data_IF_515723287823
#
_entry.id   IF_515723287823
#
_cell.length_a   1.000
_cell.length_b   1.000
_cell.length_c   1.000
_cell.angle_alpha   90.00
_cell.angle_beta   90.00
_cell.angle_gamma   90.00
#
_symmetry.space_group_name_H-M   'P 1'
#
loop_
_entity.id
_entity.type
_entity.pdbx_description
1 polymer ?
#
# COMPACT_ATOMS: atom_id res chain seq x y z
N UNK A 1 -10.88 -21.34 10.90
CA UNK A 1 -10.04 -21.40 10.19
C UNK A 1 -10.24 -22.02 8.92
N UNK A 2 -10.25 -20.92 7.84
CA UNK A 2 -11.29 -21.65 6.19
C UNK A 2 -10.67 -20.84 5.18
N UNK A 3 -9.42 -20.20 5.20
CA UNK A 3 -9.19 -19.28 4.38
C UNK A 3 -8.11 -19.86 2.78
N UNK A 4 -8.22 -19.63 1.98
CA UNK A 4 -7.57 -20.46 0.89
C UNK A 4 -6.75 -19.28 0.31
N UNK A 5 -5.93 -19.88 -0.73
CA UNK A 5 -5.14 -19.41 -1.71
C UNK A 5 -3.59 -19.62 -1.05
N UNK A 6 -2.78 -18.75 -1.83
CA UNK A 6 -1.32 -18.70 -1.35
C UNK A 6 -0.98 -18.09 0.02
N UNK A 7 0.20 -18.56 0.87
CA UNK A 7 0.40 -18.08 2.13
C UNK A 7 0.84 -16.58 2.15
N UNK A 8 -0.07 -15.80 2.67
CA UNK A 8 0.89 -13.89 3.04
C UNK A 8 2.34 -14.25 3.15
N UNK A 9 3.04 -13.34 3.13
CA UNK A 9 4.44 -13.02 3.02
C UNK A 9 4.58 -12.74 4.77
N UNK A 10 6.16 -13.18 5.05
CA UNK A 10 6.50 -13.40 6.24
C UNK A 10 6.18 -12.02 6.75
N UNK A 11 6.46 -10.85 6.28
CA UNK A 11 6.66 -9.29 6.51
C UNK A 11 4.98 -8.92 7.13
N UNK A 12 3.80 -9.60 6.71
CA UNK A 12 2.38 -8.97 6.60
C UNK A 12 2.06 -10.07 7.62
N UNK A 13 2.54 -11.17 7.84
CA UNK A 13 2.31 -12.22 9.64
C UNK A 13 2.71 -11.49 10.26
N UNK A 14 3.95 -10.57 10.64
CA UNK A 14 4.54 -9.78 11.96
C UNK A 14 3.71 -9.30 11.91
N UNK A 15 3.15 -7.74 11.00
CA UNK A 15 2.40 -6.67 11.17
C UNK A 15 1.21 -7.41 11.37
N UNK A 16 0.35 -8.50 11.13
CA UNK A 16 -1.13 -8.42 11.42
C UNK A 16 -0.86 -9.18 13.28
N UNK A 17 0.02 -9.49 13.37
CA UNK A 17 0.40 -9.66 15.32
C UNK A 17 0.87 -8.10 15.44
N UNK A 18 1.39 -7.44 15.20
CA UNK A 18 2.24 -6.67 15.92
C UNK A 18 0.58 -5.86 16.09
N UNK A 19 -0.53 -5.57 14.91
CA UNK A 19 -1.57 -4.86 14.49
C UNK A 19 -2.64 -5.28 16.08
N UNK A 20 -2.64 -6.63 16.13
CA UNK A 20 -3.34 -7.57 17.22
C UNK A 20 -3.26 -6.78 18.22
N UNK A 21 -1.44 -6.98 18.74
CA UNK A 21 -0.99 -6.55 20.03
C UNK A 21 -1.57 -4.95 20.26
N UNK A 22 -1.55 -4.13 19.20
CA UNK A 22 -1.61 -2.40 19.30
C UNK A 22 -3.65 -2.18 19.64
N UNK A 23 -4.00 -3.52 18.86
CA UNK A 23 -5.60 -3.80 19.72
C UNK A 23 -5.62 -3.91 21.00
N UNK A 24 -4.98 -4.94 21.42
CA UNK A 24 -4.77 -5.60 23.24
C UNK A 24 -4.68 -4.53 24.33
N UNK A 25 -3.55 -3.79 23.52
CA UNK A 25 -2.84 -2.96 24.33
C UNK A 25 -3.57 -1.62 25.09
N UNK A 26 -4.55 -1.70 24.60
CA UNK A 26 -6.06 -0.45 24.44
C UNK A 26 -6.86 -1.16 25.75
N UNK A 27 -6.70 -2.30 26.38
CA UNK A 27 -7.21 -2.95 26.95
C UNK A 27 -9.15 -2.92 27.27
N UNK A 28 -9.66 -2.83 26.26
CA UNK A 28 -11.35 -3.37 25.69
C UNK A 28 -11.65 -4.48 25.44
N UNK A 29 -10.85 -5.66 24.94
CA UNK A 29 -10.64 -6.82 24.63
C UNK A 29 -11.09 -7.90 25.46
N UNK A 30 -10.99 -7.32 26.92
CA UNK A 30 -11.75 -8.49 27.77
C UNK A 30 -10.67 -9.90 27.79
N UNK A 31 -9.48 -9.85 27.46
CA UNK A 31 -8.51 -10.92 27.32
C UNK A 31 -7.58 -10.89 28.45
N UNK A 32 -6.94 -12.03 28.90
CA UNK A 32 -5.44 -12.55 29.77
C UNK A 32 -4.71 -11.87 28.64
N UNK A 33 -3.84 -11.40 30.13
CA UNK A 33 -2.51 -10.88 29.50
C UNK A 33 -1.40 -11.99 28.64
N UNK A 34 -1.51 -13.44 29.32
CA UNK A 34 -1.11 -14.30 28.54
C UNK A 34 -1.21 -14.79 26.82
N UNK A 35 -2.35 -14.01 26.51
CA UNK A 35 -3.12 -14.37 25.06
C UNK A 35 -2.06 -13.00 24.56
N UNK A 36 -2.25 -12.00 25.20
CA UNK A 36 -0.74 -10.77 24.22
C UNK A 36 0.68 -11.40 24.51
N UNK A 37 0.94 -11.85 25.43
CA UNK A 37 2.39 -12.49 25.62
C UNK A 37 2.84 -14.03 24.63
N UNK A 38 1.79 -14.27 24.72
CA UNK A 38 1.76 -15.72 23.03
C UNK A 38 1.90 -15.09 21.86
N UNK A 39 1.50 -14.28 21.73
CA UNK A 39 1.90 -13.19 20.34
C UNK A 39 3.07 -12.78 20.24
N UNK A 40 3.43 -11.89 21.46
CA UNK A 40 5.01 -11.58 21.89
C UNK A 40 5.97 -13.06 21.55
N UNK A 41 5.98 -13.84 22.20
CA UNK A 41 6.37 -15.42 22.12
C UNK A 41 6.99 -15.59 20.97
N UNK A 42 5.70 -15.80 19.79
CA UNK A 42 5.49 -15.98 18.29
C UNK A 42 6.47 -15.47 17.78
N UNK A 43 6.40 -13.87 17.90
CA UNK A 43 7.25 -12.82 17.12
C UNK A 43 8.56 -12.76 18.13
N UNK A 44 8.86 -13.19 18.52
CA UNK A 44 10.76 -13.01 19.20
C UNK A 44 11.07 -14.32 18.97
N UNK A 45 10.39 -15.60 18.48
CA UNK A 45 10.78 -16.55 18.37
C UNK A 45 10.53 -17.28 16.06
N UNK A 46 9.92 -16.10 15.54
CA UNK A 46 9.96 -15.55 14.27
C UNK A 46 8.98 -17.25 13.94
N UNK A 47 8.13 -17.55 14.86
CA UNK A 47 7.03 -18.53 14.39
C UNK A 47 5.59 -18.20 13.55
N UNK A 48 5.86 -18.25 12.85
CA UNK A 48 4.76 -17.72 11.89
C UNK A 48 3.54 -18.07 11.42
N UNK A 49 2.40 -18.30 11.49
CA UNK A 49 1.49 -18.66 10.93
C UNK A 49 0.94 -18.23 9.35
N UNK A 50 0.87 -19.90 8.91
CA UNK A 50 0.36 -19.92 7.82
C UNK A 50 -0.67 -19.48 7.47
N UNK A 51 -0.70 -17.95 7.11
CA UNK A 51 -2.05 -17.53 6.89
C UNK A 51 -2.51 -17.09 5.17
N UNK A 52 -3.60 -18.23 4.47
CA UNK A 52 -4.02 -17.68 3.56
C UNK A 52 -4.30 -16.52 2.98
N UNK A 53 -3.91 -16.15 1.59
CA UNK A 53 -4.34 -14.48 1.42
C UNK A 53 -5.97 -14.38 1.01
N UNK A 54 -6.62 -15.19 1.09
CA UNK A 54 -8.22 -14.96 0.85
C UNK A 54 -9.08 -15.82 1.76
N UNK A 55 -10.15 -15.24 1.80
CA UNK A 55 -11.39 -15.98 2.82
C UNK A 55 -12.03 -14.69 3.83
N UNK A 56 -11.40 -14.18 4.09
CA UNK A 56 -12.08 -12.58 4.69
C UNK A 56 -13.11 -12.12 4.07
N UNK A 57 -13.84 -11.39 4.14
CA UNK A 57 -14.97 -10.44 3.73
C UNK A 57 -15.04 -8.82 4.39
N UNK A 58 -14.16 -8.47 5.13
CA UNK A 58 -14.09 -7.58 5.95
C UNK A 58 -15.08 -7.15 6.95
N UNK A 59 -16.36 -7.40 6.42
CA UNK A 59 -17.71 -6.89 7.30
C UNK A 59 -17.74 -7.86 9.13
N UNK A 60 -17.49 -8.70 8.77
CA UNK A 60 -17.69 -9.44 10.26
C UNK A 60 -15.58 -9.48 11.00
N UNK A 61 -14.89 -8.72 10.98
CA UNK A 61 -13.67 -8.93 10.69
C UNK A 61 -12.79 -9.92 9.55
N UNK A 62 -11.92 -10.12 10.14
CA UNK A 62 -10.75 -10.80 9.23
C UNK A 62 -10.85 -12.16 9.71
N UNK A 63 -11.82 -13.11 9.96
CA UNK A 63 -11.91 -14.13 10.86
C UNK A 63 -11.78 -15.68 10.21
N UNK A 64 -11.64 -15.67 8.76
CA UNK A 64 -11.05 -16.65 8.22
C UNK A 64 -9.45 -16.88 8.15
N UNK A 65 -8.65 -15.61 7.74
CA UNK A 65 -7.33 -15.45 8.07
C UNK A 65 -7.14 -15.07 9.39
N UNK A 66 -7.56 -14.76 10.54
CA UNK A 66 -7.12 -14.68 11.92
C UNK A 66 -7.08 -15.99 12.61
N UNK A 67 -8.14 -16.51 12.10
CA UNK A 67 -8.57 -18.14 12.78
C UNK A 67 -7.12 -18.90 12.32
N UNK A 68 -6.77 -18.86 11.19
CA UNK A 68 -5.49 -19.78 10.90
C UNK A 68 -4.14 -18.81 11.85
N UNK A 69 -4.34 -17.64 12.06
CA UNK A 69 -3.39 -17.05 13.02
C UNK A 69 -4.03 -17.95 14.64
N UNK A 70 -5.20 -17.73 15.22
CA UNK A 70 -5.43 -18.46 16.27
C UNK A 70 -4.89 -19.92 16.50
N UNK A 71 -5.26 -20.51 15.40
CA UNK A 71 -4.90 -22.13 15.36
C UNK A 71 -3.98 -22.26 15.78
N UNK A 72 -2.95 -22.18 15.10
CA UNK A 72 -1.27 -21.70 15.51
C UNK A 72 -1.31 -21.43 16.93
N UNK A 73 -1.79 -20.33 17.71
CA UNK A 73 -1.07 -20.05 18.91
C UNK A 73 -1.92 -20.89 19.75
N UNK A 74 -2.71 -22.32 19.24
CA UNK A 74 -3.28 -23.20 20.18
C UNK A 74 -2.42 -24.08 19.67
N UNK A 75 -1.48 -24.41 18.94
CA UNK A 75 -0.66 -25.28 18.57
C UNK A 75 -0.98 -26.11 17.59
N UNK A 76 -1.96 -25.69 16.56
CA UNK A 76 -2.56 -26.49 15.73
C UNK A 76 -2.32 -25.67 14.35
N UNK A 77 -2.36 -26.44 13.42
CA UNK A 77 -2.19 -25.96 12.22
C UNK A 77 -0.32 -25.67 11.59
N UNK A 78 -0.31 -25.16 10.30
CA UNK A 78 1.40 -24.61 10.95
C UNK A 78 1.29 -23.38 10.66
N UNK A 79 2.96 -23.50 10.40
CA UNK A 79 3.90 -22.20 10.41
C UNK A 79 5.03 -22.30 9.77
N UNK A 80 5.34 -21.20 9.68
CA UNK A 80 6.80 -20.74 8.73
C UNK A 80 7.63 -20.82 10.38
N UNK A 81 9.16 -21.47 10.64
CA UNK A 81 10.26 -21.90 11.17
C UNK A 81 11.49 -21.72 10.65
N UNK A 82 12.46 -20.76 10.85
CA UNK A 82 14.01 -21.10 10.24
C UNK A 82 13.06 -20.95 8.72
N UNK A 83 12.43 -20.53 8.01
CA UNK A 83 12.15 -20.04 6.75
C UNK A 83 11.62 -21.43 6.01
N UNK A 84 11.13 -22.53 6.72
CA UNK A 84 10.11 -23.73 6.10
C UNK A 84 9.42 -23.81 6.79
N UNK A 85 8.16 -24.40 6.31
CA UNK A 85 6.50 -24.52 6.84
C UNK A 85 6.86 -26.33 7.44
N UNK A 86 6.28 -25.91 8.71
CA UNK A 86 6.24 -27.13 9.28
C UNK A 86 4.79 -26.94 10.23
N UNK A 87 4.58 -28.12 10.96
CA UNK A 87 3.38 -28.11 12.11
C UNK A 87 3.68 -27.43 12.98
N UNK A 88 2.58 -26.26 13.60
CA UNK A 88 3.05 -25.62 15.14
C UNK A 88 3.41 -26.53 15.72
N UNK A 89 3.01 -27.55 15.83
CA UNK A 89 3.43 -28.29 17.24
C UNK A 89 4.92 -28.43 17.14
N UNK A 90 5.66 -28.99 15.99
CA UNK A 90 7.14 -29.15 15.72
C UNK A 90 7.23 -28.21 16.02
N UNK A 91 6.87 -26.66 15.90
CA UNK A 91 7.66 -25.30 16.30
C UNK A 91 7.67 -24.88 17.39
N UNK A 92 6.51 -25.12 17.77
CA UNK A 92 6.43 -24.56 19.68
C UNK A 92 7.44 -25.93 20.09
N UNK A 93 7.64 -27.48 20.07
CA UNK A 93 8.32 -27.96 20.45
C UNK A 93 9.40 -27.83 20.51
N UNK A 94 9.92 -27.08 19.45
CA UNK A 94 11.72 -27.07 18.85
C UNK A 94 12.04 -25.56 19.89
N UNK A 95 11.07 -25.11 20.16
CA UNK A 95 10.95 -23.61 20.83
C UNK A 95 11.04 -23.51 22.02
N UNK A 96 10.82 -24.78 22.94
CA UNK A 96 10.21 -25.12 24.24
C UNK A 96 9.06 -24.04 24.67
N UNK A 97 8.26 -23.77 23.88
CA UNK A 97 6.86 -23.02 23.75
C UNK A 97 5.97 -23.47 24.28
N UNK A 98 5.02 -23.75 25.06
CA UNK A 98 4.00 -24.10 25.27
C UNK A 98 2.50 -24.29 24.48
N UNK A 99 1.65 -24.31 23.97
CA UNK A 99 0.53 -24.38 23.32
C UNK A 99 -0.43 -23.25 24.52
N UNK A 100 -0.94 -22.54 23.39
CA UNK A 100 -2.29 -21.51 24.53
C UNK A 100 -3.24 -22.22 24.49
N UNK A 101 -4.05 -22.02 26.23
CA UNK A 101 -5.30 -22.54 26.08
C UNK A 101 -6.42 -21.92 26.85
N UNK A 102 -6.91 -21.47 25.43
CA UNK A 102 -7.75 -20.46 25.25
C UNK A 102 -9.08 -20.43 27.14
N UNK A 103 -9.43 -19.23 27.59
CA UNK A 103 -10.35 -18.64 28.41
C UNK A 103 -11.64 -17.93 27.34
N UNK A 104 -12.51 -17.96 28.16
CA UNK A 104 -14.06 -16.91 27.67
C UNK A 104 -13.30 -15.85 27.14
N UNK A 105 -14.28 -15.72 25.53
CA UNK A 105 -13.95 -14.80 24.63
C UNK A 105 -12.46 -14.61 23.94
N UNK A 106 -11.26 -15.72 24.65
CA UNK A 106 -10.46 -14.89 23.99
C UNK A 106 -10.21 -15.84 22.72
N UNK A 107 -10.76 -16.84 22.04
CA UNK A 107 -10.92 -17.38 20.98
C UNK A 107 -11.65 -16.22 20.10
N UNK A 108 -12.46 -15.80 20.60
CA UNK A 108 -13.38 -14.35 19.58
C UNK A 108 -12.80 -13.61 19.57
N UNK A 109 -11.79 -13.07 20.23
CA UNK A 109 -11.30 -11.85 20.11
C UNK A 109 -9.59 -12.06 19.46
N UNK A 110 -8.99 -13.32 18.88
CA UNK A 110 -7.76 -13.39 18.50
C UNK A 110 -8.10 -13.11 16.94
N UNK A 111 -9.90 -13.68 16.68
CA UNK A 111 -10.24 -13.95 14.71
C UNK A 111 -10.76 -12.74 14.59
N UNK A 112 -11.10 -11.82 15.99
CA UNK A 112 -12.34 -10.49 15.67
C UNK A 112 -11.25 -9.69 14.98
N UNK A 113 -11.88 -8.30 14.07
CA UNK A 113 -11.14 -7.58 14.13
C UNK A 113 -10.26 -7.06 12.62
N UNK A 114 -9.77 -6.05 12.39
CA UNK A 114 -9.54 -5.54 10.62
C UNK A 114 -7.84 -5.46 10.62
N UNK A 115 -7.11 -6.63 11.53
CA UNK A 115 -5.67 -6.50 11.30
C UNK A 115 -5.10 -7.22 10.22
N UNK A 116 -6.19 -7.97 9.51
CA UNK A 116 -5.35 -8.01 8.14
C UNK A 116 -5.86 -7.55 7.03
N UNK A 117 -6.60 -7.22 6.78
CA UNK A 117 -7.43 -5.56 5.85
C UNK A 117 -5.96 -4.33 5.91
N UNK A 118 -5.52 -4.10 7.24
CA UNK A 118 -5.23 -3.64 7.79
C UNK A 118 -3.68 -3.66 7.21
N UNK A 119 -3.33 -4.36 7.44
CA UNK A 119 -1.77 -5.00 7.34
C UNK A 119 -1.67 -5.21 6.00
N UNK A 120 -2.40 -5.70 5.03
CA UNK A 120 -2.36 -5.39 3.35
C UNK A 120 -2.54 -3.44 2.65
N UNK A 121 -3.38 -2.87 3.85
CA UNK A 121 -3.23 -1.41 3.65
C UNK A 121 -1.79 -0.87 3.54
N UNK A 122 -1.80 -0.74 4.70
CA UNK A 122 -0.01 -0.57 5.08
C UNK A 122 0.97 -1.08 3.95
N UNK A 123 1.03 -2.22 3.62
CA UNK A 123 1.95 -2.49 2.63
C UNK A 123 1.64 -1.41 0.84
N UNK A 124 0.39 -1.39 1.09
CA UNK A 124 0.12 -0.90 -0.56
C UNK A 124 0.20 0.93 -0.12
N UNK A 125 -0.02 1.26 0.69
CA UNK A 125 0.70 2.49 1.47
C UNK A 125 2.29 2.64 1.18
N UNK A 126 3.04 1.96 1.64
CA UNK A 126 4.51 1.78 1.79
C UNK A 126 4.59 1.69 0.14
N UNK A 127 4.32 0.65 -0.48
CA UNK A 127 4.20 0.58 -1.74
C UNK A 127 4.01 1.94 -2.86
N UNK A 128 3.09 2.65 -2.36
CA UNK A 128 2.40 3.74 -2.68
C UNK A 128 3.28 5.16 -2.75
N UNK A 129 4.01 4.76 -1.52
CA UNK A 129 4.96 6.29 -1.38
C UNK A 129 5.95 5.83 -2.30
N UNK A 130 6.52 4.97 -2.74
CA UNK A 130 7.44 4.81 -3.60
C UNK A 130 7.41 5.26 -4.94
N UNK A 131 5.60 4.24 -5.58
CA UNK A 131 5.32 5.00 -6.66
C UNK A 131 5.00 6.08 -7.22
N UNK A 132 4.50 7.33 -6.09
CA UNK A 132 4.17 8.63 -6.20
C UNK A 132 5.79 9.28 -6.42
N UNK A 133 7.26 8.53 -5.95
CA UNK A 133 7.78 9.15 -5.84
C UNK A 133 8.77 9.29 -7.63
N UNK A 134 8.90 7.23 -7.67
CA UNK A 134 8.84 7.46 -9.00
C UNK A 134 7.88 8.11 -10.29
N UNK A 135 6.97 7.98 -9.82
CA UNK A 135 5.81 8.83 -10.73
C UNK A 135 6.58 10.43 -11.60
N UNK A 136 6.61 11.30 -10.09
CA UNK A 136 7.56 12.52 -10.38
C UNK A 136 8.68 12.29 -11.26
N UNK A 137 9.89 11.24 -10.49
CA UNK A 137 10.94 11.20 -11.71
C UNK A 137 11.04 10.71 -12.98
N UNK A 138 9.83 9.89 -13.04
CA UNK A 138 9.70 9.48 -14.78
C UNK A 138 8.98 10.43 -15.23
N UNK A 139 8.24 11.17 -15.06
CA UNK A 139 7.46 12.08 -15.07
C UNK A 139 8.51 13.23 -15.73
N UNK A 140 9.46 13.92 -14.33
CA UNK A 140 10.38 14.54 -14.95
C UNK A 140 11.62 14.18 -15.87
N UNK A 141 11.80 13.16 -16.11
CA UNK A 141 12.48 12.84 -17.13
C UNK A 141 11.75 12.92 -18.81
N UNK A 142 10.60 12.50 -18.42
CA UNK A 142 9.92 12.04 -19.58
C UNK A 142 9.93 13.80 -20.27
N UNK A 143 9.24 15.03 -19.38
CA UNK A 143 9.49 16.39 -19.63
C UNK A 143 10.88 17.13 -20.65
N UNK A 144 11.76 16.24 -19.84
CA UNK A 144 13.47 16.63 -20.20
C UNK A 144 12.87 16.00 -22.04
N UNK A 145 13.30 14.73 -21.82
CA UNK A 145 13.04 13.81 -23.24
C UNK A 145 11.95 14.28 -24.13
N UNK A 146 10.79 15.07 -23.63
CA UNK A 146 9.78 15.45 -24.67
C UNK A 146 10.10 16.63 -24.98
N UNK A 147 11.42 17.19 -24.45
CA UNK A 147 11.61 18.89 -24.64
C UNK A 147 10.35 20.01 -24.10
N UNK A 148 9.33 19.29 -23.13
CA UNK A 148 8.74 20.11 -22.59
C UNK A 148 8.78 21.35 -21.73
N UNK A 149 7.62 22.12 -21.31
CA UNK A 149 8.46 22.95 -20.73
C UNK A 149 8.19 23.26 -19.61
N UNK A 150 9.36 23.54 -18.58
CA UNK A 150 9.25 23.50 -17.27
C UNK A 150 8.76 25.15 -16.40
N UNK A 151 7.65 25.67 -17.69
CA UNK A 151 7.54 26.73 -17.11
C UNK A 151 6.46 27.00 -16.15
N UNK A 152 5.60 25.53 -16.63
CA UNK A 152 4.15 25.05 -15.96
C UNK A 152 4.17 24.78 -14.82
N UNK A 153 5.41 24.25 -14.19
CA UNK A 153 5.54 23.98 -12.70
C UNK A 153 6.11 24.94 -11.90
N UNK A 154 6.24 25.76 -12.45
CA UNK A 154 6.35 27.30 -11.77
C UNK A 154 5.33 26.96 -10.08
N UNK A 155 6.05 27.79 -9.14
CA UNK A 155 5.42 27.32 -7.78
C UNK A 155 3.90 28.76 -7.43
N UNK A 156 4.22 29.54 -8.19
CA UNK A 156 3.33 30.93 -8.24
C UNK A 156 2.14 30.51 -8.84
N UNK A 157 2.16 29.42 -9.82
CA UNK A 157 0.90 28.84 -10.73
C UNK A 157 0.02 27.85 -10.17
N UNK A 158 0.67 27.47 -9.24
CA UNK A 158 0.12 26.14 -8.20
C UNK A 158 -0.46 26.64 -7.32
N UNK A 159 -0.12 27.79 -6.61
CA UNK A 159 0.12 28.06 -5.51
C UNK A 159 -1.14 29.23 -5.75
N UNK A 160 -2.19 29.57 -7.14
CA UNK A 160 -3.45 29.87 -7.47
C UNK A 160 -4.72 28.67 -7.11
N UNK A 161 -4.09 27.34 -6.98
CA UNK A 161 -4.96 25.69 -6.95
C UNK A 161 -4.88 25.41 -5.50
N UNK A 162 -5.39 25.35 -3.99
CA UNK A 162 -5.66 24.93 -3.44
C UNK A 162 -5.85 23.77 -2.86
N UNK A 163 -4.62 22.55 -3.66
CA UNK A 163 -4.67 21.32 -3.95
C UNK A 163 -3.03 21.25 -2.98
N UNK A 164 -2.49 20.83 -1.80
CA UNK A 164 -1.80 20.05 -1.64
C UNK A 164 -0.66 19.60 -2.40
N UNK A 165 -1.50 18.51 -3.10
CA UNK A 165 -0.78 17.05 -3.75
C UNK A 165 -0.32 18.18 -5.29
N UNK A 166 -0.83 18.99 -5.64
CA UNK A 166 -0.73 19.45 -6.83
C UNK A 166 0.62 20.07 -6.68
N UNK A 167 0.37 21.14 -5.69
CA UNK A 167 1.62 22.05 -5.15
C UNK A 167 2.66 21.49 -4.65
N UNK A 168 2.44 20.33 -4.36
CA UNK A 168 3.87 19.17 -4.31
C UNK A 168 4.45 18.58 -5.64
N UNK A 169 3.35 18.14 -5.86
CA UNK A 169 4.12 17.33 -7.10
C UNK A 169 4.66 17.90 -8.42
N UNK A 170 3.87 19.52 -8.51
CA UNK A 170 5.15 20.87 -9.18
C UNK A 170 5.89 21.13 -8.43
N UNK A 171 6.51 21.22 -7.79
CA UNK A 171 7.33 21.38 -7.35
C UNK A 171 8.61 20.42 -7.41
N UNK A 172 8.07 19.23 -6.60
CA UNK A 172 8.65 18.29 -6.81
C UNK A 172 9.79 18.39 -8.50
N UNK A 173 8.75 18.58 -9.34
CA UNK A 173 8.94 17.99 -10.96
C UNK A 173 9.63 19.14 -11.51
N UNK A 174 9.25 20.73 -10.61
CA UNK A 174 10.33 22.02 -11.29
C UNK A 174 11.84 21.98 -10.71
N UNK A 175 12.02 21.10 -9.35
CA UNK A 175 13.44 20.97 -8.59
C UNK A 175 14.15 20.05 -9.16
N UNK A 176 13.89 18.72 -9.70
CA UNK A 176 14.39 17.48 -10.68
C UNK A 176 14.72 18.28 -11.50
N UNK A 177 13.68 19.02 -12.71
CA UNK A 177 14.50 19.66 -14.13
C UNK A 177 15.43 20.79 -13.88
N UNK A 178 15.56 20.96 -12.46
CA UNK A 178 16.93 22.26 -12.28
C UNK A 178 18.20 21.38 -13.11
N UNK A 179 18.67 22.51 -13.52
CA UNK A 179 19.75 22.65 -14.39
C UNK A 179 19.78 22.26 -15.38
N UNK A 180 19.01 21.18 -15.67
CA UNK A 180 18.81 20.46 -17.26
C UNK A 180 19.19 21.82 -18.73
N UNK A 181 20.43 21.54 -19.55
CA UNK A 181 20.37 21.68 -20.29
C UNK A 181 19.17 21.86 -21.71
N UNK A 182 18.74 20.30 -21.88
CA UNK A 182 17.81 20.00 -22.73
C UNK A 182 16.38 20.76 -22.64
N UNK A 183 15.74 20.82 -21.23
CA UNK A 183 14.82 21.91 -20.50
C UNK A 183 15.18 23.56 -21.69
N UNK A 184 16.26 23.90 -21.06
CA UNK A 184 16.79 25.27 -21.55
C UNK A 184 17.08 25.29 -23.13
N UNK A 185 17.98 24.03 -23.74
CA UNK A 185 17.72 24.74 -25.62
C UNK A 185 16.13 24.71 -26.11
N UNK A 186 15.28 24.27 -25.41
CA UNK A 186 13.58 24.13 -25.93
C UNK A 186 13.14 25.51 -25.15
N UNK A 187 13.79 26.40 -24.70
CA UNK A 187 13.53 27.76 -24.27
C UNK A 187 12.38 29.06 -25.08
N UNK A 188 12.99 28.67 -26.69
CA UNK A 188 12.84 29.85 -27.62
C UNK A 188 11.88 28.75 -28.46
N UNK A 189 11.19 27.63 -28.37
CA UNK A 189 10.28 26.81 -29.25
C UNK A 189 9.70 26.69 -30.21
N UNK A 190 8.90 28.18 -30.32
CA UNK A 190 7.61 28.25 -31.19
C UNK A 190 6.38 27.49 -30.46
N UNK A 191 6.48 26.44 -29.67
CA UNK A 191 5.82 25.55 -28.99
C UNK A 191 5.20 26.56 -28.04
N UNK A 192 3.71 26.42 -27.98
CA UNK A 192 2.90 26.84 -26.67
C UNK A 192 2.46 26.49 -25.54
N UNK A 193 1.99 25.59 -26.11
CA UNK A 193 1.52 24.55 -25.23
C UNK A 193 1.96 23.06 -25.22
N UNK A 194 2.50 22.43 -24.11
CA UNK A 194 2.62 21.12 -24.30
C UNK A 194 1.67 20.16 -24.34
N UNK A 195 1.71 18.72 -24.76
CA UNK A 195 0.47 18.15 -24.49
C UNK A 195 0.22 17.58 -22.93
N UNK A 196 -1.05 17.70 -22.57
CA UNK A 196 -1.76 17.01 -21.08
C UNK A 196 -1.26 16.31 -20.00
N UNK A 197 -0.68 15.18 -21.36
CA UNK A 197 0.23 14.32 -20.16
C UNK A 197 2.00 14.63 -19.94
N UNK A 198 2.34 15.77 -20.09
CA UNK A 198 2.97 16.65 -19.63
C UNK A 198 2.97 17.90 -18.74
N UNK A 199 2.02 18.62 -19.31
CA UNK A 199 1.62 19.62 -18.85
C UNK A 199 0.69 19.53 -17.47
N UNK A 200 0.14 18.49 -17.23
CA UNK A 200 -0.78 18.08 -16.37
C UNK A 200 -0.61 17.41 -15.07
N UNK A 201 0.88 16.97 -15.03
CA UNK A 201 1.74 15.49 -14.28
C UNK A 201 1.51 16.13 -12.61
N UNK A 202 1.49 17.91 -12.20
CA UNK A 202 1.14 18.60 -11.25
C UNK A 202 -0.68 18.05 -10.18
N UNK A 203 -1.42 18.11 -11.98
CA UNK A 203 -3.12 18.17 -10.95
C UNK A 203 -2.80 16.35 -11.25
N UNK A 204 -2.67 15.83 -12.15
CA UNK A 204 -3.10 14.26 -12.33
C UNK A 204 -2.01 13.76 -10.75
N UNK A 205 -0.78 13.94 -11.11
CA UNK A 205 0.13 13.16 -9.87
C UNK A 205 -0.06 14.05 -8.34
N UNK A 206 -0.61 15.28 -8.58
CA UNK A 206 -1.06 15.74 -7.22
C UNK A 206 -2.46 15.07 -6.88
N UNK A 207 -2.83 14.92 -7.83
CA UNK A 207 -4.30 14.57 -7.26
C UNK A 207 -4.66 13.31 -6.61
N UNK A 208 -3.86 12.50 -7.21
CA UNK A 208 -3.28 10.74 -6.87
C UNK A 208 -2.73 11.10 -5.45
N UNK A 209 -1.55 12.11 -5.15
CA UNK A 209 -0.92 11.93 -4.00
C UNK A 209 -1.79 12.96 -2.64
N UNK A 210 -2.78 13.49 -3.01
CA UNK A 210 -4.43 13.48 -2.20
C UNK A 210 -5.10 12.69 -1.92
N UNK A 211 -5.32 11.76 -2.71
CA UNK A 211 -6.39 10.33 -2.34
C UNK A 211 -5.15 9.65 -1.43
N UNK A 212 -3.94 9.35 -1.87
CA UNK A 212 -2.99 8.52 -1.25
C UNK A 212 -2.86 9.80 0.40
N UNK A 213 -2.95 10.33 0.62
CA UNK A 213 -2.97 11.14 1.84
C UNK A 213 -4.47 10.58 2.80
N UNK A 214 -4.87 10.70 1.98
CA UNK A 214 -6.59 10.48 2.26
C UNK A 214 -7.17 8.96 3.01
N UNK A 215 -6.15 8.35 2.03
CA UNK A 215 -6.15 6.99 2.61
C UNK A 215 -5.38 6.52 3.74
N UNK A 216 -4.22 6.92 3.89
CA UNK A 216 -3.04 6.89 5.08
C UNK A 216 -3.69 7.31 6.23
N UNK A 217 -4.48 8.41 6.30
CA UNK A 217 -5.30 8.89 7.63
C UNK A 217 -6.13 7.89 8.31
N UNK A 218 -7.00 7.04 6.85
CA UNK A 218 -7.81 6.41 7.09
C UNK A 218 -7.67 5.09 8.22
N UNK A 219 -6.37 4.70 7.40
CA UNK A 219 -5.60 3.57 7.72
C UNK A 219 -4.85 3.93 9.15
N UNK A 220 -3.78 4.86 9.23
CA UNK A 220 -3.45 5.35 10.56
C UNK A 220 -4.78 5.28 11.78
N UNK A 221 -5.54 6.13 11.44
CA UNK A 221 -6.54 5.78 12.41
C UNK A 221 -7.40 4.52 12.84
N UNK A 222 -7.12 3.42 11.66
CA UNK A 222 -7.66 2.24 11.80
C UNK A 222 -6.69 1.47 12.82
N UNK A 223 -5.19 1.83 12.29
CA UNK A 223 -4.02 1.00 13.11
C UNK A 223 -4.32 1.57 15.01
N UNK A 224 -4.57 3.12 15.36
CA UNK A 224 -4.81 3.18 16.17
C UNK A 224 -6.37 2.91 17.11
N UNK A 225 -6.99 2.38 16.55
CA UNK A 225 -8.53 1.67 16.79
C UNK A 225 -8.65 0.43 17.80
N UNK A 226 -9.57 0.35 18.61
CA UNK A 226 -10.08 -1.21 18.54
C UNK A 226 -11.17 -1.64 17.87
N UNK A 227 -10.64 -2.66 17.34
CA UNK A 227 -11.33 -3.57 16.36
C UNK A 227 -12.05 -4.97 16.84
N UNK A 228 -12.19 -5.32 18.30
CA UNK A 228 -12.87 -5.88 18.65
C UNK A 228 -13.88 -5.99 19.27
N UNK A 229 -15.32 -7.24 19.41
CA UNK A 229 -16.42 -7.56 19.75
C UNK A 229 -16.52 -8.30 20.22
N UNK A 230 -17.33 -8.53 21.58
CA UNK A 230 -17.75 -7.73 22.25
C UNK A 230 -16.50 -6.65 22.99
N UNK A 231 -16.98 -5.32 23.06
CA UNK A 231 -16.05 -4.04 23.82
C UNK A 231 -16.15 -4.35 25.38
N UNK A 232 -15.35 -4.30 26.50
CA UNK A 232 -15.12 -4.09 27.98
C UNK A 232 -14.61 -2.90 27.62
N UNK A 233 -15.81 -2.19 28.94
CA UNK A 233 -15.70 -0.71 29.04
C UNK A 233 -14.71 -0.59 30.31
N UNK A 234 -14.80 0.68 30.60
CA UNK A 234 -13.88 0.85 32.01
C UNK A 234 -14.25 0.44 32.83
N UNK A 235 -15.71 0.98 33.00
CA UNK A 235 -16.78 0.48 34.10
C UNK A 235 -17.38 -0.75 34.18
N UNK A 236 -16.96 -1.59 33.57
CA UNK A 236 -16.99 -3.18 33.14
C UNK A 236 -18.12 -3.32 32.72
N UNK A 237 -18.98 -2.64 31.85
CA UNK A 237 -19.77 -2.93 30.83
C UNK A 237 -19.52 -3.62 29.72
N UNK A 238 -20.28 -4.63 29.28
CA UNK A 238 -19.89 -5.57 27.68
C UNK A 238 -20.76 -4.86 27.03
N UNK A 239 -20.63 -4.38 26.02
CA UNK A 239 -21.27 -3.76 24.63
C UNK A 239 -20.90 -4.44 24.00
N UNK A 240 -21.89 -4.96 22.82
CA UNK A 240 -21.73 -5.19 21.31
C UNK A 240 -22.02 -3.98 20.57
N UNK A 241 -20.47 -3.81 19.61
CA UNK A 241 -20.62 -2.43 18.66
C UNK A 241 -19.88 -3.16 17.05
N UNK A 242 -19.96 -2.62 16.45
CA UNK A 242 -19.31 -3.25 15.37
C UNK A 242 -18.19 -2.66 14.51
N UNK A 243 -17.19 -2.35 15.70
CA UNK A 243 -15.84 -2.22 15.50
C UNK A 243 -14.81 -3.02 14.74
N UNK A 244 -15.58 -3.90 14.57
CA UNK A 244 -14.27 -5.30 13.61
C UNK A 244 -14.78 -5.22 12.16
N UNK A 245 -15.85 -4.20 11.94
CA UNK A 245 -16.20 -3.73 10.21
C UNK A 245 -15.61 -2.69 9.33
N UNK A 246 -14.29 -3.48 8.63
CA UNK A 246 -13.53 -2.76 7.60
C UNK A 246 -13.54 -1.78 6.85
N UNK A 247 -14.94 -0.94 6.87
CA UNK A 247 -15.78 0.41 5.48
C UNK A 247 -14.29 0.77 5.32
N UNK A 248 -13.66 1.38 6.59
CA UNK A 248 -12.95 2.17 6.29
C UNK A 248 -11.89 1.97 5.52
N UNK A 249 -11.12 0.89 5.79
CA UNK A 249 -10.06 0.60 5.36
C UNK A 249 -10.44 -0.02 3.80
N UNK A 250 -11.59 -0.62 3.52
CA UNK A 250 -11.87 -1.24 2.04
C UNK A 250 -12.22 0.30 1.64
N UNK A 251 -12.70 1.35 1.60
CA UNK A 251 -12.74 2.61 1.04
C UNK A 251 -11.74 3.49 1.06
N UNK A 252 -10.37 3.33 1.89
CA UNK A 252 -8.78 3.71 1.72
C UNK A 252 -8.35 2.95 0.32
N UNK A 253 -8.73 1.58 0.34
CA UNK A 253 -7.83 0.80 -0.74
C UNK A 253 -8.55 0.84 -1.82
N UNK A 254 -9.90 1.49 -2.21
CA UNK A 254 -10.63 1.85 -3.34
C UNK A 254 -10.06 3.11 -3.59
N UNK A 255 -9.93 4.13 -3.10
CA UNK A 255 -9.33 5.46 -3.00
C UNK A 255 -7.79 5.55 -3.66
N UNK A 256 -6.94 4.50 -3.17
CA UNK A 256 -5.86 4.08 -3.66
C UNK A 256 -5.27 3.55 -5.22
N UNK A 257 -6.77 2.95 -4.98
CA UNK A 257 -6.89 2.03 -6.88
C UNK A 257 -7.17 3.14 -7.83
N UNK A 258 -8.20 4.00 -7.59
CA UNK A 258 -8.05 4.60 -8.57
C UNK A 258 -7.08 5.52 -8.96
N UNK A 259 -6.53 6.18 -7.67
CA UNK A 259 -5.23 7.20 -7.52
C UNK A 259 -3.95 6.74 -8.20
N UNK A 260 -4.04 5.25 -8.54
CA UNK A 260 -2.74 4.79 -9.14
C UNK A 260 -3.37 4.66 -10.10
N UNK A 261 -4.22 3.49 -10.78
CA UNK A 261 -4.52 3.47 -12.14
C UNK A 261 -4.75 4.96 -12.82
N UNK A 262 -4.67 6.22 -12.13
CA UNK A 262 -4.35 7.58 -13.02
C UNK A 262 -2.98 7.81 -13.29
N UNK A 263 -1.85 7.26 -12.53
CA UNK A 263 -0.55 7.47 -12.40
C UNK A 263 -0.50 6.89 -13.54
N UNK A 264 -0.62 5.32 -13.75
CA UNK A 264 -0.46 4.20 -14.86
C UNK A 264 -0.61 5.00 -16.19
N UNK A 265 -2.17 5.40 -16.21
CA UNK A 265 -2.56 6.07 -17.06
C UNK A 265 -1.73 6.75 -17.90
N UNK A 266 -1.60 8.05 -16.83
CA UNK A 266 -0.56 9.11 -17.79
C UNK A 266 0.39 9.21 -18.06
N UNK A 267 1.14 7.86 -17.28
CA UNK A 267 2.74 7.55 -17.46
C UNK A 267 2.28 6.79 -18.80
N UNK A 268 1.62 5.88 -19.62
CA UNK A 268 1.33 5.33 -20.53
C UNK A 268 0.89 6.34 -21.48
N UNK A 269 -0.05 7.43 -21.36
CA UNK A 269 0.09 8.44 -22.37
C UNK A 269 1.26 9.03 -22.46
N UNK A 270 2.64 9.68 -21.95
CA UNK A 270 3.83 9.73 -21.67
C UNK A 270 4.62 9.05 -22.88
N UNK A 271 4.22 7.64 -22.57
CA UNK A 271 5.31 6.67 -23.30
C UNK A 271 4.68 6.77 -25.20
N UNK A 272 3.65 6.36 -24.57
CA UNK A 272 3.07 7.20 -26.37
C UNK A 272 3.57 8.05 -27.21
N UNK A 273 3.81 9.24 -26.24
CA UNK A 273 4.20 10.41 -26.81
C UNK A 273 5.77 10.22 -27.76
N UNK A 274 6.36 9.46 -26.63
CA UNK A 274 7.85 8.86 -27.54
C UNK A 274 7.64 7.95 -28.56
N UNK A 275 6.90 6.88 -28.57
CA UNK A 275 6.78 6.00 -29.68
C UNK A 275 6.58 6.05 -30.50
N UNK A 276 5.30 7.24 -31.14
CA UNK A 276 4.75 8.24 -32.17
C UNK A 276 6.06 8.93 -32.91
N UNK A 277 7.48 9.31 -32.05
CA UNK A 277 7.84 10.05 -32.77
C UNK A 277 7.85 11.36 -32.68
N UNK A 278 8.76 12.42 -32.92
CA UNK A 278 8.84 13.96 -33.10
C UNK A 278 9.44 14.52 -34.31
N UNK A 279 9.12 14.80 -35.42
CA UNK A 279 9.72 15.18 -36.40
C UNK A 279 10.71 15.70 -35.79
N UNK A 280 12.00 15.79 -36.57
CA UNK A 280 13.40 16.75 -36.14
C UNK A 280 13.56 16.41 -35.09
N UNK A 281 13.08 15.28 -33.92
CA UNK A 281 13.85 15.52 -32.30
C UNK A 281 14.39 14.10 -31.99
N UNK A 282 13.33 12.78 -32.16
CA UNK A 282 13.29 11.36 -32.37
C UNK A 282 12.44 10.88 -33.04
N UNK A 283 12.53 9.77 -34.24
CA UNK A 283 12.83 8.99 -35.11
C UNK A 283 10.89 8.01 -34.57
N UNK A 284 9.77 7.45 -35.02
CA UNK A 284 9.38 6.48 -34.47
C UNK A 284 9.55 5.51 -33.24
N UNK A 285 9.03 5.20 -32.80
CA UNK A 285 9.52 4.26 -31.24
C UNK A 285 10.79 4.08 -30.82
N UNK A 286 11.18 5.29 -30.87
CA UNK A 286 12.61 5.60 -30.04
C UNK A 286 13.84 4.69 -31.14
N UNK A 287 13.56 4.28 -32.23
CA UNK A 287 14.80 3.53 -33.19
C UNK A 287 15.61 4.24 -33.89
N UNK A 288 16.74 3.83 -34.19
CA UNK A 288 17.18 4.60 -34.68
C UNK A 288 17.51 4.05 -36.75
N UNK A 289 16.80 3.26 -36.54
CA UNK A 289 16.81 2.93 -37.98
C UNK A 289 15.01 2.19 -38.13
N UNK A 290 14.37 3.32 -38.19
CA UNK A 290 12.78 2.78 -38.70
C UNK A 290 12.64 2.27 -40.00
N UNK A 291 11.90 1.07 -39.34
CA UNK A 291 11.56 -0.23 -40.87
C UNK A 291 12.12 -1.35 -40.79
N UNK A 292 13.87 -1.40 -40.17
CA UNK A 292 14.29 -2.52 -40.06
C UNK A 292 14.46 -2.79 -37.97
N UNK A 293 14.10 -1.89 -37.49
CA UNK A 293 14.15 -2.10 -35.76
C UNK A 293 12.72 -1.80 -35.34
N UNK A 294 12.12 -2.66 -34.74
CA UNK A 294 10.92 -2.57 -34.01
C UNK A 294 11.41 -1.62 -32.61
N UNK A 295 12.16 -0.97 -32.62
CA UNK A 295 12.81 -0.02 -30.94
C UNK A 295 11.98 -0.85 -29.49
N UNK A 296 11.17 0.53 -29.11
CA UNK A 296 10.30 0.28 -28.07
C UNK A 296 8.88 -0.35 -28.01
N UNK A 297 8.63 -0.68 -29.85
CA UNK A 297 6.83 -1.00 -29.90
C UNK A 297 6.73 -1.99 -29.18
N UNK A 298 7.12 -2.93 -28.91
CA UNK A 298 6.37 -4.54 -28.13
C UNK A 298 6.53 -3.79 -26.38
N UNK A 299 7.69 -3.11 -26.27
CA UNK A 299 7.78 -2.70 -24.74
C UNK A 299 6.18 -1.80 -24.48
N UNK A 300 5.81 -1.08 -25.47
CA UNK A 300 4.57 -0.22 -25.36
C UNK A 300 3.66 -1.28 -24.83
N UNK A 301 2.97 -1.90 -26.02
CA UNK A 301 1.67 -2.97 -25.52
C UNK A 301 2.08 -3.31 -24.42
N UNK A 302 2.78 -3.55 -23.92
CA UNK A 302 2.58 -4.60 -22.08
C UNK A 302 2.26 -3.29 -21.31
#
# INVERSE_FOLDING_TARGET
>A
ASGVGNPLEPGLIRTIFVLKLLTYVKGYSGIRLAVAEKIVQFLNHDILPVIPEKGSVGASGDLAPLGHMALALIGEGKVFYNGKEITTKTALSKANIKPLVLQQKEGLSLINGTQVSTALAIKSLLDGDLLLKTADIAGALSVENSFASRRVFQKKIHALKNHPGQQSAASNVYKLLNGSKIVKSHSNCGIVQDPYSFRCIPHIHGASRDGFTRAANMIDNEINSVSDNPIVLENGDIVNSGHFHGEHVAQAMDFLAISFCELGAVSERRTHYFMKGVEGKFGLFVTKSPGVESGYMIAHVT
#
